data_IF_486071059802
#
_entry.id   IF_486071059802
#
_cell.length_a   1.000
_cell.length_b   1.000
_cell.length_c   1.000
_cell.angle_alpha   90.00
_cell.angle_beta   90.00
_cell.angle_gamma   90.00
#
_symmetry.space_group_name_H-M   'P 1'
#
loop_
_entity.id
_entity.type
_entity.pdbx_description
1 polymer ?
#
# COMPACT_ATOMS: atom_id res chain seq x y z
N UNK A 1 22.26 4.05 10.12
CA UNK A 1 22.90 4.15 8.74
C UNK A 1 21.36 3.25 7.73
N UNK A 2 21.50 4.18 6.85
CA UNK A 2 20.54 3.69 5.75
C UNK A 2 20.62 2.91 4.82
N UNK A 3 20.20 1.70 4.45
CA UNK A 3 20.22 0.48 4.19
C UNK A 3 20.31 0.41 2.29
N UNK A 4 21.41 0.10 2.10
CA UNK A 4 21.66 0.12 0.14
C UNK A 4 20.14 -0.47 -0.58
N UNK A 5 19.84 0.88 -1.57
CA UNK A 5 18.45 -0.13 -2.19
C UNK A 5 19.25 -0.18 -3.15
N UNK A 6 18.36 -1.92 -3.92
CA UNK A 6 18.86 -2.72 -4.57
C UNK A 6 17.46 -2.77 -5.81
N UNK A 7 17.86 -2.27 -6.90
CA UNK A 7 16.95 -2.40 -8.24
C UNK A 7 16.99 -3.76 -8.80
N UNK A 8 15.92 -4.01 -9.09
CA UNK A 8 15.11 -5.47 -9.46
C UNK A 8 14.66 -5.69 -10.83
N UNK A 9 14.55 -6.47 -11.72
CA UNK A 9 13.16 -6.70 -12.45
C UNK A 9 12.51 -7.95 -12.32
N UNK A 10 11.04 -7.79 -12.32
CA UNK A 10 10.70 -9.19 -12.44
C UNK A 10 9.70 -9.05 -13.93
N UNK A 11 9.02 -10.24 -14.24
CA UNK A 11 7.89 -10.02 -14.95
C UNK A 11 6.53 -9.84 -15.04
N UNK A 12 6.00 -8.31 -15.34
CA UNK A 12 4.82 -8.13 -14.41
C UNK A 12 3.72 -8.94 -15.25
N UNK A 13 3.74 -9.38 -16.25
CA UNK A 13 2.61 -10.35 -17.10
C UNK A 13 3.61 -10.68 -18.58
N UNK A 14 3.25 -11.68 -18.88
CA UNK A 14 3.61 -12.30 -20.41
C UNK A 14 3.58 -11.47 -21.27
N UNK A 15 2.75 -11.01 -21.35
CA UNK A 15 2.07 -9.79 -22.48
C UNK A 15 2.83 -8.40 -22.22
N UNK A 16 3.07 -8.14 -20.85
CA UNK A 16 3.46 -6.88 -20.83
C UNK A 16 5.28 -6.61 -20.37
N UNK A 17 5.65 -7.94 -20.03
CA UNK A 17 7.31 -8.24 -19.67
C UNK A 17 7.21 -7.03 -18.56
N UNK A 18 9.12 -7.10 -18.37
CA UNK A 18 9.76 -7.04 -17.00
C UNK A 18 9.41 -5.70 -16.73
N UNK A 19 9.04 -5.14 -15.51
CA UNK A 19 9.44 -3.98 -14.65
C UNK A 19 9.83 -3.90 -13.51
N UNK A 20 10.31 -2.75 -13.22
CA UNK A 20 11.22 -2.18 -12.35
C UNK A 20 10.61 -2.70 -10.60
N UNK A 21 11.48 -2.59 -9.90
CA UNK A 21 11.61 -2.77 -8.34
C UNK A 21 12.40 -2.37 -7.93
N UNK A 22 12.17 -1.82 -6.03
CA UNK A 22 13.25 -1.13 -5.71
C UNK A 22 12.97 -1.82 -3.78
N UNK A 23 14.01 -2.21 -3.80
CA UNK A 23 14.27 -3.34 -2.52
C UNK A 23 15.16 -2.87 -1.38
N UNK A 24 14.62 -2.66 -0.08
CA UNK A 24 15.31 -2.12 0.96
C UNK A 24 15.21 -2.98 1.69
N UNK A 25 16.25 -3.33 2.23
CA UNK A 25 16.31 -4.48 3.10
C UNK A 25 17.19 -3.81 4.89
N UNK A 26 16.91 -3.41 5.78
CA UNK A 26 17.37 -2.72 7.00
C UNK A 26 17.83 -4.02 7.67
N UNK A 27 18.64 -3.54 8.80
CA UNK A 27 19.46 -5.12 8.89
C UNK A 27 18.90 -5.51 10.27
N UNK A 28 18.14 -6.46 10.10
CA UNK A 28 17.34 -7.38 11.32
C UNK A 28 15.97 -7.05 10.77
N UNK A 29 15.12 -6.51 9.88
CA UNK A 29 13.88 -6.58 8.93
C UNK A 29 13.43 -7.97 9.47
N UNK A 30 12.01 -8.28 10.21
CA UNK A 30 11.62 -9.46 9.84
C UNK A 30 10.59 -9.52 9.51
N UNK A 31 9.93 -8.19 8.93
CA UNK A 31 8.62 -8.02 7.79
C UNK A 31 9.31 -6.54 6.60
N UNK A 32 8.34 -7.60 5.66
CA UNK A 32 8.77 -7.02 4.28
C UNK A 32 7.29 -6.44 3.53
N UNK A 33 7.04 -5.07 3.19
CA UNK A 33 5.68 -4.58 2.53
C UNK A 33 5.87 -4.33 1.11
N UNK A 34 5.44 -5.45 0.59
CA UNK A 34 5.15 -4.37 -1.05
C UNK A 34 4.04 -3.72 -0.81
N UNK A 35 5.13 -2.11 -1.28
CA UNK A 35 4.58 -1.18 -1.77
C UNK A 35 3.87 -0.67 -3.35
N UNK A 36 3.01 -0.64 -3.71
CA UNK A 36 2.33 -0.15 -5.06
C UNK A 36 1.99 1.27 -4.95
N UNK A 37 2.32 2.27 -5.81
CA UNK A 37 1.98 3.67 -6.47
C UNK A 37 1.05 3.83 -6.50
N UNK A 38 0.08 4.96 -6.49
CA UNK A 38 -0.58 5.65 -7.08
C UNK A 38 -1.20 5.64 -8.43
N UNK A 39 -2.71 5.92 -9.32
CA UNK A 39 -2.83 5.50 -10.53
C UNK A 39 -1.69 6.81 -11.60
N UNK A 40 -1.55 7.88 -10.82
CA UNK A 40 -0.73 8.46 -11.52
C UNK A 40 0.85 9.09 -11.31
N UNK A 41 1.07 7.73 -10.67
CA UNK A 41 2.96 7.83 -9.54
C UNK A 41 3.51 6.83 -10.36
N UNK A 42 4.94 6.69 -9.50
CA UNK A 42 5.58 5.23 -9.72
C UNK A 42 6.37 5.29 -8.95
N UNK A 43 7.02 4.14 -8.54
CA UNK A 43 7.53 3.61 -7.44
C UNK A 43 8.79 4.77 -6.86
N UNK A 44 9.12 5.50 -7.83
CA UNK A 44 10.24 6.64 -6.87
C UNK A 44 9.28 7.96 -6.88
N UNK A 45 8.17 8.03 -6.69
CA UNK A 45 7.50 9.03 -6.50
C UNK A 45 7.87 9.18 -5.02
N UNK A 46 7.87 11.14 -4.65
CA UNK A 46 7.96 11.50 -3.37
C UNK A 46 7.11 10.87 -2.12
N UNK A 47 5.94 10.50 -2.32
CA UNK A 47 4.83 10.23 -1.49
C UNK A 47 5.38 8.73 -0.98
N UNK A 48 5.95 7.80 -2.26
CA UNK A 48 6.32 6.36 -2.25
C UNK A 48 7.86 6.56 -1.86
N UNK A 49 8.33 7.56 -1.42
CA UNK A 49 9.96 7.20 -1.04
C UNK A 49 10.11 7.69 -0.10
N UNK A 50 9.17 8.41 0.40
CA UNK A 50 8.98 8.90 1.73
C UNK A 50 8.56 7.71 2.41
N UNK A 51 7.27 7.09 2.17
CA UNK A 51 7.06 6.12 2.91
C UNK A 51 7.69 5.00 3.30
N UNK A 52 8.30 4.65 2.03
CA UNK A 52 9.60 3.53 2.26
C UNK A 52 10.57 3.89 3.36
N UNK A 53 11.01 5.09 3.19
CA UNK A 53 12.63 5.55 4.39
C UNK A 53 11.67 5.87 5.61
N UNK A 54 10.67 5.94 6.04
CA UNK A 54 10.58 6.13 7.01
C UNK A 54 9.97 4.39 8.23
N UNK A 55 9.51 3.60 7.03
CA UNK A 55 9.57 1.96 7.10
C UNK A 55 10.68 1.84 7.97
N UNK A 56 11.94 2.03 6.30
CA UNK A 56 13.06 1.74 7.20
C UNK A 56 13.66 2.07 8.18
N UNK A 57 13.37 3.34 8.83
CA UNK A 57 13.88 3.65 10.22
C UNK A 57 13.00 3.03 11.26
N UNK A 58 11.68 2.41 10.49
CA UNK A 58 11.32 1.36 11.80
C UNK A 58 11.90 -0.27 11.67
N UNK A 59 12.45 -0.51 10.98
CA UNK A 59 12.87 -1.89 10.67
C UNK A 59 12.31 -2.87 9.67
N UNK A 60 11.29 -2.06 8.88
CA UNK A 60 10.75 -2.71 7.92
C UNK A 60 10.73 -2.76 6.18
N UNK A 61 11.53 -3.77 6.08
CA UNK A 61 11.53 -3.69 4.50
C UNK A 61 10.39 -3.58 3.55
N UNK A 62 11.04 -3.29 2.23
CA UNK A 62 10.30 -2.67 1.19
C UNK A 62 10.34 -3.04 -0.47
N UNK A 63 9.35 -3.58 -0.51
CA UNK A 63 9.55 -4.25 -2.41
C UNK A 63 8.20 -2.75 -2.51
N UNK A 64 9.24 -1.64 -3.17
CA UNK A 64 8.31 -0.97 -4.27
C UNK A 64 8.52 -1.58 -6.05
N UNK A 65 7.70 -1.28 -6.93
CA UNK A 65 7.49 -1.40 -7.89
C UNK A 65 6.62 -0.73 -9.29
N UNK A 66 6.90 -0.76 -9.81
CA UNK A 66 6.65 -0.07 -11.25
C UNK A 66 4.73 -0.97 -11.79
N UNK A 67 4.19 -0.35 -11.83
CA UNK A 67 3.04 -1.29 -12.93
C UNK A 67 3.14 -1.13 -14.15
N UNK A 68 3.13 -2.12 -15.85
CA UNK A 68 3.52 -1.87 -16.50
C UNK A 68 3.33 0.07 -17.18
N UNK A 69 2.16 0.33 -17.17
CA UNK A 69 2.02 1.60 -17.29
C UNK A 69 3.14 2.99 -16.54
N UNK A 70 3.44 2.79 -15.90
CA UNK A 70 4.65 4.00 -14.92
C UNK A 70 5.70 3.23 -15.73
N UNK A 71 5.93 2.01 -16.35
CA UNK A 71 7.98 1.57 -16.72
C UNK A 71 7.97 2.37 -17.63
N UNK A 72 6.74 1.83 -18.59
CA UNK A 72 7.33 2.21 -20.42
C UNK A 72 6.51 3.61 -20.88
N UNK A 73 6.02 4.38 -19.58
CA UNK A 73 4.68 5.55 -19.99
C UNK A 73 3.54 4.96 -20.70
N UNK A 74 2.42 6.03 -21.04
CA UNK A 74 1.53 5.41 -21.65
C UNK A 74 0.04 5.39 -20.75
N UNK A 75 -1.06 5.23 -21.14
CA UNK A 75 -2.31 5.04 -20.60
C UNK A 75 -2.47 3.84 -19.54
N UNK A 76 -3.14 4.04 -18.04
CA UNK A 76 -3.04 3.29 -17.40
C UNK A 76 -3.67 2.21 -17.76
N UNK A 77 -2.87 0.85 -17.14
CA UNK A 77 -3.77 -0.77 -17.80
C UNK A 77 -4.69 -0.51 -17.37
N UNK A 78 -5.31 -2.16 -17.58
CA UNK A 78 -6.32 -2.53 -17.30
C UNK A 78 -6.60 -2.90 -15.78
N UNK A 79 -7.38 -2.90 -15.09
CA UNK A 79 -7.20 -3.98 -13.57
C UNK A 79 -7.10 -4.87 -13.37
N UNK A 80 -7.36 -6.02 -14.60
CA UNK A 80 -6.97 -6.99 -14.46
C UNK A 80 -5.38 -7.35 -15.10
N UNK A 81 -4.43 -6.25 -15.51
CA UNK A 81 -3.26 -6.48 -16.01
C UNK A 81 -2.40 -5.91 -14.41
N UNK A 82 -3.36 -5.07 -13.93
CA UNK A 82 -2.49 -4.66 -12.46
C UNK A 82 -2.27 -5.54 -11.68
N UNK A 83 -3.60 -6.22 -11.65
CA UNK A 83 -4.10 -7.16 -10.04
C UNK A 83 -3.25 -8.56 -10.60
N UNK A 84 -2.61 -8.50 -11.84
CA UNK A 84 -1.67 -9.88 -12.47
C UNK A 84 -0.47 -9.26 -11.83
N UNK A 85 -0.39 -7.98 -12.04
CA UNK A 85 1.26 -6.99 -11.56
C UNK A 85 1.44 -7.44 -10.17
N UNK A 86 0.14 -7.16 -9.52
CA UNK A 86 0.37 -7.33 -8.27
C UNK A 86 0.63 -8.90 -7.66
N UNK A 87 0.18 -9.90 -8.07
CA UNK A 87 0.50 -11.10 -8.17
C UNK A 87 1.95 -11.63 -8.02
N UNK A 88 2.33 -11.08 -9.69
CA UNK A 88 4.03 -11.03 -9.99
C UNK A 88 4.66 -10.38 -8.63
N UNK A 89 4.35 -9.61 -8.76
CA UNK A 89 5.16 -8.65 -7.60
C UNK A 89 5.20 -9.17 -6.12
N UNK A 90 3.97 -9.56 -5.35
CA UNK A 90 4.35 -10.44 -4.26
C UNK A 90 4.91 -11.93 -4.45
N UNK A 91 4.97 -12.57 -5.41
CA UNK A 91 5.98 -13.93 -5.53
C UNK A 91 7.47 -13.18 -5.79
N UNK A 92 7.64 -11.74 -6.38
CA UNK A 92 9.39 -11.34 -6.59
C UNK A 92 9.35 -10.98 -5.13
N UNK A 93 9.14 -10.48 -4.44
CA UNK A 93 9.17 -9.71 -3.59
C UNK A 93 9.46 -10.91 -2.19
N UNK A 94 8.44 -12.17 -2.13
CA UNK A 94 9.30 -13.50 -1.25
C UNK A 94 10.43 -13.95 -1.88
N UNK A 95 10.58 -14.04 -3.45
CA UNK A 95 11.92 -14.19 -3.38
C UNK A 95 13.05 -13.64 -3.45
N UNK A 96 13.29 -12.23 -3.23
CA UNK A 96 13.80 -11.30 -3.19
C UNK A 96 14.20 -11.12 -1.49
N UNK A 97 13.32 -11.42 -0.54
CA UNK A 97 13.82 -11.86 0.83
C UNK A 97 12.98 -13.14 1.30
N UNK A 98 14.02 -13.97 1.05
CA UNK A 98 13.61 -15.48 1.57
C UNK A 98 13.37 -15.20 3.48
N UNK A 99 12.45 -15.69 4.10
CA UNK A 99 11.91 -14.92 5.46
C UNK A 99 11.28 -14.15 6.30
N UNK A 100 11.62 -13.63 5.46
CA UNK A 100 10.57 -12.25 5.75
C UNK A 100 9.21 -12.17 5.88
N UNK A 101 8.27 -12.06 6.89
CA UNK A 101 7.01 -11.81 7.09
C UNK A 101 6.64 -10.93 5.84
N UNK A 102 5.53 -11.35 4.73
CA UNK A 102 4.98 -10.85 4.07
C UNK A 102 3.82 -10.19 3.98
N UNK A 103 3.97 -8.65 3.91
CA UNK A 103 2.90 -7.83 3.96
C UNK A 103 2.45 -6.98 2.09
N UNK A 104 1.13 -6.87 1.87
CA UNK A 104 0.99 -5.86 0.58
C UNK A 104 0.27 -4.85 0.64
N UNK A 105 0.33 -3.93 -0.26
CA UNK A 105 -0.59 -3.19 -0.30
C UNK A 105 -0.23 -1.97 -0.84
N UNK A 106 -0.84 -0.42 -0.60
CA UNK A 106 0.58 0.45 -1.31
C UNK A 106 -0.85 2.02 -1.03
N UNK A 107 -0.38 3.45 -1.50
CA UNK A 107 -0.89 4.04 -1.89
C UNK A 107 -2.26 3.92 -2.61
N UNK A 108 -3.64 4.66 -2.65
CA UNK A 108 -4.82 4.67 -3.36
C UNK A 108 -4.93 3.63 -4.40
N UNK A 109 -4.44 3.80 -5.66
CA UNK A 109 -4.79 2.87 -6.55
C UNK A 109 -4.33 1.53 -6.10
N UNK A 110 -2.93 1.52 -5.90
CA UNK A 110 -2.42 0.06 -5.67
C UNK A 110 -2.91 -0.77 -4.69
N UNK A 111 -3.25 -0.07 -3.20
CA UNK A 111 -4.26 -0.36 -2.54
C UNK A 111 -5.18 -1.24 -2.96
N UNK A 112 -6.09 -0.85 -3.58
CA UNK A 112 -6.90 -1.03 -4.55
C UNK A 112 -6.46 -2.05 -4.96
N UNK A 113 -5.82 -2.12 -5.98
CA UNK A 113 -5.52 -3.26 -7.09
C UNK A 113 -5.05 -4.85 -6.29
N UNK A 114 -4.18 -4.14 -4.65
CA UNK A 114 -3.89 -5.55 -4.13
C UNK A 114 -4.94 -6.10 -3.43
N UNK A 115 -6.02 -5.55 -2.83
CA UNK A 115 -6.97 -5.92 -2.61
C UNK A 115 -8.26 -6.95 -3.36
N UNK A 116 -8.07 -6.05 -4.09
CA UNK A 116 -8.99 -6.92 -5.50
C UNK A 116 -7.85 -8.28 -5.99
N UNK A 117 -6.85 -8.00 -6.08
CA UNK A 117 -6.19 -9.68 -5.97
C UNK A 117 -6.41 -10.63 -5.49
N UNK A 118 -6.16 -9.85 -3.81
CA UNK A 118 -6.49 -10.69 -2.52
C UNK A 118 -7.96 -11.22 -2.38
N UNK A 119 -8.90 -10.77 -2.80
CA UNK A 119 -10.26 -11.11 -3.60
C UNK A 119 -10.49 -12.14 -4.09
N UNK A 120 -10.45 -12.24 -5.12
CA UNK A 120 -10.03 -13.30 -6.32
C UNK A 120 -9.62 -14.22 -5.76
N UNK A 121 -8.28 -14.16 -5.39
CA UNK A 121 -7.62 -15.71 -4.11
C UNK A 121 -6.47 -15.31 -3.62
N UNK A 122 -6.27 -15.51 -2.63
CA UNK A 122 -5.08 -15.22 -1.63
C UNK A 122 -3.80 -15.30 -2.35
N UNK A 123 -3.04 -14.04 -1.79
CA UNK A 123 -1.91 -13.73 -2.29
C UNK A 123 -1.13 -14.57 -1.54
N UNK A 124 -0.09 -15.63 -2.44
CA UNK A 124 0.36 -16.79 -1.33
C UNK A 124 1.75 -15.91 -0.64
N UNK A 125 1.50 -16.39 0.67
CA UNK A 125 2.68 -16.51 1.71
C UNK A 125 2.45 -14.54 2.04
N UNK A 126 1.53 -14.08 1.62
CA UNK A 126 0.82 -12.71 2.07
C UNK A 126 -0.26 -12.88 3.67
N UNK A 127 0.46 -12.16 4.84
CA UNK A 127 -0.17 -12.27 6.19
C UNK A 127 -0.88 -11.50 6.50
N UNK A 128 -1.01 -10.24 5.69
CA UNK A 128 -2.32 -8.89 5.94
C UNK A 128 -1.84 -7.74 4.74
N UNK A 129 -2.57 -7.17 4.82
CA UNK A 129 -2.75 -5.86 3.76
C UNK A 129 -2.84 -4.34 4.35
N UNK A 130 -2.20 -3.60 4.17
CA UNK A 130 -2.08 -2.07 4.44
C UNK A 130 -2.13 -1.04 3.00
N UNK A 131 -3.06 -0.57 3.45
CA UNK A 131 -3.86 0.82 2.61
C UNK A 131 -2.99 2.04 3.14
N UNK A 132 -2.69 2.54 2.22
CA UNK A 132 -2.28 4.32 2.53
C UNK A 132 -3.28 5.00 1.58
N UNK A 133 -4.10 5.63 2.46
CA UNK A 133 -5.42 6.20 1.57
C UNK A 133 -6.45 5.43 0.45
N UNK A 134 -7.11 4.38 1.19
CA UNK A 134 -7.93 3.39 0.10
C UNK A 134 -8.45 4.30 -0.92
N UNK A 135 -9.31 4.35 -2.02
CA UNK A 135 -9.93 5.47 -2.41
C UNK A 135 -11.62 4.39 -2.21
N UNK A 136 -12.12 4.79 -1.42
CA UNK A 136 -13.63 4.56 -1.79
C UNK A 136 -14.36 4.89 -2.83
N UNK A 137 -14.20 6.17 -3.32
CA UNK A 137 -14.85 6.67 -4.41
C UNK A 137 -13.82 7.77 -5.41
N UNK A 138 -14.52 7.48 -6.46
CA UNK A 138 -13.69 8.84 -7.25
C UNK A 138 -13.92 10.06 -6.64
N UNK A 139 -12.95 11.27 -6.97
CA UNK A 139 -13.36 12.74 -6.45
C UNK A 139 -14.74 13.40 -6.60
N UNK A 140 -15.43 13.94 -5.89
CA UNK A 140 -16.86 14.16 -6.19
C UNK A 140 -18.14 13.35 -6.86
N UNK A 141 -17.60 11.82 -6.19
CA UNK A 141 -18.64 11.24 -6.80
C UNK A 141 -18.97 9.75 -5.27
N UNK A 142 -19.24 10.59 -4.08
CA UNK A 142 -19.76 9.23 -2.51
C UNK A 142 -19.66 8.13 -2.84
N UNK A 143 -19.41 7.38 -3.07
CA UNK A 143 -19.95 6.03 -2.65
C UNK A 143 -18.88 4.55 -1.87
N UNK A 144 -19.23 3.83 -1.88
CA UNK A 144 -18.67 2.53 -1.63
C UNK A 144 -18.62 1.54 -2.17
N UNK A 145 -18.63 1.65 -3.34
CA UNK A 145 -18.80 0.28 -4.68
C UNK A 145 -17.25 0.03 -4.68
N UNK A 146 -16.17 0.47 -4.74
CA UNK A 146 -15.13 0.43 -4.85
C UNK A 146 -14.84 -0.34 -3.42
N UNK A 147 -14.87 -0.23 -2.44
CA UNK A 147 -14.84 -1.67 -1.26
C UNK A 147 -15.53 -3.00 -1.22
N UNK A 148 -16.53 -3.22 -1.80
CA UNK A 148 -17.32 -4.00 -1.81
C UNK A 148 -17.09 -5.68 -1.94
N UNK A 149 -15.44 -5.81 -2.60
CA UNK A 149 -14.62 -6.99 -2.54
C UNK A 149 -13.92 -6.81 -1.09
N UNK A 150 -14.04 -6.22 -0.11
CA UNK A 150 -13.41 -6.53 0.93
C UNK A 150 -13.68 -7.33 1.54
N UNK A 151 -15.16 -7.68 1.55
CA UNK A 151 -15.58 -8.79 2.19
C UNK A 151 -15.02 -10.06 1.82
N UNK A 152 -14.74 -9.90 1.24
CA UNK A 152 -13.88 -11.70 0.47
C UNK A 152 -12.21 -11.70 0.71
N UNK A 153 -11.78 -10.40 1.33
CA UNK A 153 -10.49 -10.71 1.51
C UNK A 153 -10.58 -11.34 3.29
N UNK A 154 -9.68 -12.57 3.13
CA UNK A 154 -9.55 -13.43 4.29
C UNK A 154 -8.31 -13.43 5.24
N UNK A 155 -7.06 -12.09 4.67
CA UNK A 155 -5.96 -11.81 5.72
C UNK A 155 -6.77 -10.45 6.63
N UNK A 156 -6.10 -10.53 7.44
CA UNK A 156 -6.34 -8.88 8.15
C UNK A 156 -5.62 -7.55 7.32
N UNK A 157 -6.66 -6.42 7.05
CA UNK A 157 -6.04 -5.42 6.92
C UNK A 157 -6.23 -4.13 7.80
N UNK A 158 -5.16 -3.48 7.62
CA UNK A 158 -5.08 -2.34 7.88
C UNK A 158 -5.16 -0.60 6.84
N UNK A 159 -6.07 -0.25 7.30
CA UNK A 159 -6.45 0.91 6.68
C UNK A 159 -5.64 2.20 7.44
N UNK A 160 -5.12 3.07 6.96
CA UNK A 160 -4.37 4.30 7.33
C UNK A 160 -5.21 5.08 6.53
N UNK A 161 -6.03 6.20 6.72
CA UNK A 161 -6.49 7.28 6.35
C UNK A 161 -6.82 8.35 6.66
N UNK A 162 -6.55 9.58 5.78
CA UNK A 162 -6.54 10.90 6.18
C UNK A 162 -8.13 11.41 6.86
N UNK A 163 -8.54 12.25 7.65
CA UNK A 163 -9.55 12.85 8.11
C UNK A 163 -10.19 13.72 7.12
N UNK A 164 -9.30 14.08 5.94
CA UNK A 164 -10.30 15.32 5.09
C UNK A 164 -9.66 14.45 3.83
N UNK A 165 -9.52 13.17 3.39
CA UNK A 165 -9.72 12.25 2.55
C UNK A 165 -10.59 12.44 1.43
N UNK A 166 -10.58 13.13 0.57
CA UNK A 166 -11.78 13.94 -0.66
C UNK A 166 -12.29 12.15 -1.23
N UNK A 167 -11.77 11.02 -1.43
CA UNK A 167 -11.92 9.92 -2.08
C UNK A 167 -12.24 8.75 -1.04
N UNK A 168 -12.41 9.16 0.26
CA UNK A 168 -12.50 8.40 1.39
C UNK A 168 -13.71 9.42 2.63
N UNK A 169 -14.59 9.68 2.58
CA UNK A 169 -15.34 10.40 3.25
C UNK A 169 -15.33 10.10 4.69
N UNK A 170 -14.96 10.09 5.63
CA UNK A 170 -15.43 9.60 7.17
C UNK A 170 -17.03 8.63 7.00
N UNK A 171 -17.37 9.48 7.22
CA UNK A 171 -18.98 9.35 7.25
C UNK A 171 -19.36 7.80 6.17
N UNK A 172 -18.28 7.63 5.22
CA UNK A 172 -18.75 6.38 4.61
C UNK A 172 -17.63 5.45 5.09
N UNK A 173 -16.06 5.70 5.37
CA UNK A 173 -15.05 5.37 5.48
C UNK A 173 -15.49 4.15 6.98
N UNK A 174 -16.02 5.16 7.94
CA UNK A 174 -15.97 4.35 9.06
C UNK A 174 -16.69 2.55 9.42
N UNK A 175 -18.06 3.52 8.85
CA UNK A 175 -19.15 2.29 8.57
C UNK A 175 -18.18 0.89 7.53
N UNK A 176 -18.05 1.81 6.66
CA UNK A 176 -17.59 0.49 5.71
C UNK A 176 -16.26 -0.08 6.22
N UNK A 177 -15.41 0.33 7.01
CA UNK A 177 -14.27 -0.73 7.97
C UNK A 177 -14.84 -1.15 8.92
N UNK A 178 -15.80 -0.84 9.58
CA UNK A 178 -16.26 -1.73 10.93
C UNK A 178 -17.40 -2.72 10.87
N UNK A 179 -17.80 -2.65 9.21
CA UNK A 179 -18.19 -3.93 9.27
C UNK A 179 -17.28 -4.98 8.18
N UNK A 180 -15.78 -4.99 8.55
CA UNK A 180 -15.28 -5.91 7.99
C UNK A 180 -14.84 -6.66 9.24
N UNK A 181 -14.30 -7.98 8.84
CA UNK A 181 -13.88 -9.03 10.57
C UNK A 181 -12.62 -8.19 11.04
N UNK A 182 -12.01 -8.12 9.77
CA UNK A 182 -10.49 -8.10 9.89
C UNK A 182 -9.89 -7.67 9.68
N UNK A 183 -10.96 -5.82 10.03
CA UNK A 183 -10.19 -4.90 9.38
C UNK A 183 -9.33 -3.84 10.38
N UNK A 184 -8.70 -2.78 10.55
CA UNK A 184 -8.26 -2.51 11.49
C UNK A 184 -8.26 -0.31 11.14
N UNK A 185 -8.84 0.15 10.99
CA UNK A 185 -8.99 1.61 10.88
C UNK A 185 -7.89 2.54 12.01
N UNK A 186 -6.85 3.25 11.21
CA UNK A 186 -5.93 4.63 12.16
C UNK A 186 -6.48 5.50 10.98
N UNK A 187 -7.05 6.94 11.88
CA UNK A 187 -7.37 7.82 11.32
C UNK A 187 -5.99 8.77 11.33
N UNK A 188 -5.61 9.38 10.25
CA UNK A 188 -4.51 10.59 10.48
C UNK A 188 -5.17 11.94 10.19
N UNK A 189 -5.27 12.20 11.80
CA UNK A 189 -5.60 13.57 12.18
C UNK A 189 -5.41 14.73 10.69
N UNK A 190 -6.04 15.62 10.21
CA UNK A 190 -6.05 16.98 9.39
C UNK A 190 -5.72 16.41 8.24
N UNK A 191 -5.10 14.66 7.63
CA UNK A 191 -4.52 14.46 6.82
C UNK A 191 -5.39 14.32 5.52
N UNK A 192 -4.83 15.09 4.27
CA UNK A 192 -5.60 14.38 2.91
C UNK A 192 -5.40 13.14 2.35
N UNK A 193 -5.43 13.17 1.30
CA UNK A 193 -5.39 11.79 0.48
C UNK A 193 -3.74 11.40 0.28
N UNK A 194 -3.26 12.60 0.33
CA UNK A 194 -1.54 12.61 -0.01
C UNK A 194 -1.08 12.84 1.06
N UNK A 195 -1.53 12.58 2.28
CA UNK A 195 -0.82 12.71 3.95
C UNK A 195 -0.77 14.50 3.95
N UNK A 196 -1.08 15.66 2.96
CA UNK A 196 -0.75 16.40 3.44
C UNK A 196 -1.61 17.25 4.92
N UNK A 197 -0.59 17.27 6.29
CA UNK A 197 -1.81 17.90 7.32
C UNK A 197 -2.03 19.42 7.52
N UNK A 198 -3.15 20.09 8.16
CA UNK A 198 -3.02 21.22 8.53
C UNK A 198 -2.39 21.03 9.90
N UNK A 199 -0.92 21.72 9.82
CA UNK A 199 -0.01 21.32 11.13
C UNK A 199 -0.60 22.11 12.61
N UNK A 200 -1.88 23.64 12.23
CA UNK A 200 -1.92 24.82 12.90
C UNK A 200 -3.21 23.39 13.41
N UNK A 201 -4.01 22.96 13.47
CA UNK A 201 -5.31 22.38 13.32
C UNK A 201 -5.33 20.57 14.06
N UNK A 202 -3.57 20.10 13.60
CA UNK A 202 -3.40 18.89 13.83
C UNK A 202 -3.22 18.58 15.38
N UNK A 203 -4.14 17.37 16.25
CA UNK A 203 -3.38 17.78 17.57
C UNK A 203 -2.46 16.86 17.53
N UNK A 204 -1.96 15.84 16.88
CA UNK A 204 -0.56 15.29 17.15
C UNK A 204 0.82 16.11 16.65
N UNK A 205 1.81 16.16 17.59
CA UNK A 205 2.92 16.70 17.22
C UNK A 205 3.90 16.06 16.18
N UNK A 206 3.55 14.75 15.96
CA UNK A 206 4.33 13.45 15.13
C UNK A 206 3.96 14.15 14.05
N UNK A 207 5.21 13.51 12.97
CA UNK A 207 5.33 14.17 11.39
C UNK A 207 4.20 12.63 10.89
N UNK A 208 3.51 13.10 10.20
CA UNK A 208 2.41 12.23 9.64
C UNK A 208 3.26 10.97 9.21
N UNK A 209 4.47 10.86 8.47
CA UNK A 209 4.92 9.66 7.87
C UNK A 209 5.67 9.14 8.91
N UNK A 210 5.83 9.56 10.17
CA UNK A 210 6.90 8.98 11.13
C UNK A 210 5.47 7.93 11.80
N UNK A 211 4.03 8.61 11.84
CA UNK A 211 2.91 8.08 12.59
C UNK A 211 2.60 6.73 11.37
N UNK A 212 2.46 6.65 10.70
CA UNK A 212 1.94 5.84 9.20
C UNK A 212 3.19 4.82 9.38
N UNK A 213 4.42 5.20 9.60
CA UNK A 213 5.34 4.07 9.90
C UNK A 213 5.71 3.53 10.77
N UNK A 214 5.16 4.26 11.79
CA UNK A 214 4.83 3.63 13.07
C UNK A 214 3.74 2.44 13.12
N UNK A 215 2.76 2.98 13.11
CA UNK A 215 1.20 2.34 13.25
C UNK A 215 1.82 0.93 12.00
N UNK A 216 2.08 1.59 11.08
CA UNK A 216 2.21 -0.14 10.16
C UNK A 216 3.03 -1.12 10.90
N UNK A 217 4.31 -0.59 11.18
CA UNK A 217 5.51 -1.62 12.02
C UNK A 217 4.83 -2.06 13.28
N UNK A 218 3.76 -1.70 14.28
CA UNK A 218 3.40 -1.80 15.57
C UNK A 218 2.34 -3.39 14.73
N UNK A 219 1.53 -2.57 14.25
CA UNK A 219 0.44 -3.50 13.38
C UNK A 219 0.71 -4.81 13.15
N UNK A 220 2.31 -4.55 12.16
CA UNK A 220 2.84 -5.84 11.42
C UNK A 220 2.99 -7.14 12.49
N UNK A 221 3.66 -6.19 13.53
CA UNK A 221 4.91 -7.12 14.55
C UNK A 221 3.61 -7.90 15.36
N UNK A 222 2.32 -7.61 15.29
CA UNK A 222 1.16 -8.20 15.76
C UNK A 222 0.26 -9.40 15.25
N UNK A 223 1.14 -10.20 13.98
CA UNK A 223 0.64 -10.36 12.74
C UNK A 223 1.89 -11.71 12.64
#
# INVERSE_FOLDING_TARGET
MTSEIKEIKFIATPEKGEVSALVTLPAGARNMLLLGHGASSNMRSPLVSTLAERLEARGVATFRYNFPYSEKGGGRNSNATCVATVRSAASAARDAAPGLKLFAGGHSFSGRMTSTAASESPLEGVLGLIFFGFPLHPAGKPGTERAVHLGSVSVPMLFLSGTRDALAELNLLEPTVADLPNATLHLLDTADHSFKVLKRSRSSTEDVFDEIARITAEWARGI
#
